data_IF_910736257940
#
_entry.id   IF_910736257940
#
_cell.length_a   1.000
_cell.length_b   1.000
_cell.length_c   1.000
_cell.angle_alpha   90.00
_cell.angle_beta   90.00
_cell.angle_gamma   90.00
#
_symmetry.space_group_name_H-M   'P 1'
#
loop_
_entity.id
_entity.type
_entity.pdbx_description
1 polymer ?
#
# COMPACT_ATOMS: atom_id res chain seq x y z
N UNK A 1 76.69 -34.63 51.51
CA UNK A 1 76.68 -32.96 51.29
C UNK A 1 75.84 -32.00 51.08
N UNK A 2 74.60 -31.80 52.21
CA UNK A 2 74.95 -30.84 53.32
C UNK A 2 74.41 -29.16 52.30
N UNK A 3 72.98 -29.12 52.76
CA UNK A 3 71.95 -27.44 52.99
C UNK A 3 72.32 -27.17 51.82
N UNK A 4 71.17 -26.32 51.42
CA UNK A 4 70.27 -25.38 52.18
C UNK A 4 69.05 -25.38 51.74
N UNK A 5 68.20 -24.95 52.65
CA UNK A 5 66.64 -24.56 52.71
C UNK A 5 66.06 -23.28 53.03
N UNK A 6 65.60 -22.74 51.76
CA UNK A 6 64.81 -21.08 52.14
C UNK A 6 63.78 -21.13 51.64
N UNK A 7 62.71 -21.34 52.49
CA UNK A 7 61.23 -20.92 52.57
C UNK A 7 60.93 -19.66 52.26
N UNK A 8 60.22 -18.29 51.78
CA UNK A 8 59.86 -16.86 52.00
C UNK A 8 58.95 -17.01 51.14
N UNK A 9 57.48 -17.32 51.67
CA UNK A 9 56.70 -16.21 51.57
C UNK A 9 56.04 -15.36 50.48
N UNK A 10 54.70 -15.49 50.22
CA UNK A 10 53.78 -14.49 49.76
C UNK A 10 54.00 -13.13 48.77
N UNK A 11 52.94 -13.12 47.77
CA UNK A 11 51.87 -12.35 47.44
C UNK A 11 50.99 -13.24 46.68
N UNK A 12 50.17 -13.10 46.49
CA UNK A 12 48.82 -12.84 45.82
C UNK A 12 48.57 -11.55 44.99
N UNK A 13 48.79 -11.31 44.20
CA UNK A 13 48.18 -9.53 43.46
C UNK A 13 46.90 -9.98 42.37
N UNK A 14 46.07 -9.86 43.38
CA UNK A 14 44.53 -9.68 42.16
C UNK A 14 44.63 -8.06 41.59
N UNK A 15 44.61 -8.93 40.17
CA UNK A 15 44.52 -7.94 39.29
C UNK A 15 43.40 -8.04 38.67
N UNK A 16 42.20 -7.17 38.61
CA UNK A 16 41.27 -6.82 37.75
C UNK A 16 41.57 -6.25 36.44
N UNK A 17 41.03 -6.12 35.68
CA UNK A 17 41.02 -6.11 33.84
C UNK A 17 40.87 -4.94 34.21
N UNK A 18 41.72 -3.95 33.81
CA UNK A 18 41.29 -2.50 33.64
C UNK A 18 40.43 -2.75 32.32
N UNK A 19 39.59 -1.92 32.33
CA UNK A 19 38.60 -1.60 31.17
C UNK A 19 39.63 -0.33 30.15
N UNK A 20 40.63 -1.26 29.39
CA UNK A 20 41.59 -0.27 27.89
C UNK A 20 40.34 0.95 27.52
N UNK A 21 40.73 1.80 28.51
CA UNK A 21 39.78 3.05 27.87
C UNK A 21 40.72 3.95 26.72
N UNK A 22 41.29 3.59 26.48
CA UNK A 22 42.44 3.73 24.86
C UNK A 22 41.93 4.85 23.86
N UNK A 23 41.94 6.09 23.63
CA UNK A 23 41.35 7.11 22.65
C UNK A 23 41.08 6.17 21.60
N UNK A 24 39.55 6.49 21.22
CA UNK A 24 38.94 5.71 19.98
C UNK A 24 40.15 5.91 18.93
N UNK A 25 41.29 4.95 17.88
CA UNK A 25 41.73 5.77 16.80
C UNK A 25 41.42 6.49 16.25
N UNK A 26 41.90 6.98 15.78
CA UNK A 26 42.04 8.54 14.85
C UNK A 26 40.96 8.61 13.45
N UNK A 27 41.91 6.96 12.87
CA UNK A 27 41.17 6.39 11.65
C UNK A 27 39.99 5.78 11.54
N UNK A 28 39.18 4.97 13.00
CA UNK A 28 37.94 4.79 12.90
C UNK A 28 37.14 6.03 13.10
N UNK A 29 37.16 7.10 14.00
CA UNK A 29 36.20 8.08 14.14
C UNK A 29 36.32 8.91 12.77
N UNK A 30 37.31 9.09 12.14
CA UNK A 30 37.00 9.69 10.54
C UNK A 30 36.56 8.63 9.56
N UNK A 31 36.35 7.68 9.57
CA UNK A 31 35.72 6.63 8.97
C UNK A 31 34.72 6.51 9.11
N UNK A 32 33.53 6.77 10.42
CA UNK A 32 32.32 6.98 10.96
C UNK A 32 32.22 8.28 10.57
N UNK A 33 32.50 9.45 10.36
CA UNK A 33 31.99 10.58 9.95
C UNK A 33 32.38 11.14 8.59
N UNK A 34 32.58 10.07 8.28
CA UNK A 34 32.53 10.22 6.33
C UNK A 34 31.75 9.42 6.12
N UNK A 35 31.12 8.34 6.91
CA UNK A 35 29.97 7.25 6.49
C UNK A 35 28.83 8.35 6.94
N UNK A 36 28.56 8.76 7.81
CA UNK A 36 27.64 9.93 8.17
C UNK A 36 27.40 11.23 6.99
N UNK A 37 28.36 11.44 6.88
CA UNK A 37 28.26 12.73 5.64
C UNK A 37 27.77 12.13 4.12
N UNK A 38 28.32 11.57 4.25
CA UNK A 38 28.04 10.93 2.90
C UNK A 38 26.36 10.22 2.52
N UNK A 39 26.00 9.66 4.26
CA UNK A 39 24.37 9.27 4.47
C UNK A 39 23.71 10.50 4.33
N UNK A 40 24.04 11.53 4.75
CA UNK A 40 23.15 12.51 5.09
C UNK A 40 23.36 13.44 3.51
N UNK A 41 24.28 13.49 2.57
CA UNK A 41 24.35 13.97 1.59
C UNK A 41 23.09 13.25 0.48
N UNK A 42 23.36 12.18 0.45
CA UNK A 42 22.29 11.02 0.18
C UNK A 42 21.26 11.72 0.59
N UNK A 43 20.21 11.99 2.10
CA UNK A 43 19.37 12.25 2.08
C UNK A 43 18.56 13.36 1.83
N UNK A 44 19.70 14.09 2.00
CA UNK A 44 19.67 15.75 1.65
C UNK A 44 19.20 15.79 -0.23
N UNK A 45 20.42 14.92 -1.24
CA UNK A 45 19.82 15.02 -2.16
C UNK A 45 19.21 14.44 -2.84
N UNK A 46 18.14 13.03 -2.13
CA UNK A 46 17.18 12.75 -2.47
C UNK A 46 15.79 13.15 -2.10
N UNK A 47 15.85 14.00 -0.73
CA UNK A 47 14.78 15.09 -0.58
C UNK A 47 14.87 16.09 -1.20
N UNK A 48 15.77 16.36 -1.74
CA UNK A 48 15.04 17.83 -1.99
C UNK A 48 15.35 17.53 -4.01
N UNK A 49 15.71 16.38 -4.66
CA UNK A 49 14.70 15.83 -5.80
C UNK A 49 13.68 15.21 -5.68
N UNK A 50 12.86 14.74 -4.73
CA UNK A 50 11.52 14.39 -4.15
C UNK A 50 10.79 15.26 -4.28
N UNK A 51 11.25 16.74 -3.47
CA UNK A 51 10.40 18.18 -3.42
C UNK A 51 10.31 18.70 -4.98
N UNK A 52 11.32 18.11 -5.42
CA UNK A 52 11.33 19.01 -7.10
C UNK A 52 10.79 18.32 -8.00
N UNK A 53 10.65 17.06 -8.13
CA UNK A 53 9.50 15.76 -8.12
C UNK A 53 8.07 16.14 -8.17
N UNK A 54 8.02 16.31 -6.87
CA UNK A 54 6.53 17.67 -6.36
C UNK A 54 6.25 18.54 -7.13
N UNK A 55 7.52 19.31 -7.54
CA UNK A 55 6.60 20.33 -7.93
C UNK A 55 6.36 20.30 -9.48
N UNK A 56 7.47 20.19 -10.16
CA UNK A 56 7.70 19.83 -11.67
C UNK A 56 7.03 18.38 -12.46
N UNK A 57 6.63 17.69 -11.38
CA UNK A 57 5.91 16.36 -12.23
C UNK A 57 5.12 15.65 -11.18
N UNK A 58 4.06 16.00 -10.36
CA UNK A 58 3.37 15.63 -9.23
C UNK A 58 2.35 14.59 -9.69
N UNK A 59 1.77 14.75 -10.82
CA UNK A 59 1.37 13.09 -11.32
C UNK A 59 2.09 11.99 -11.27
N UNK A 60 3.50 12.19 -11.41
CA UNK A 60 4.32 11.22 -11.14
C UNK A 60 4.50 10.71 -9.87
N UNK A 61 4.58 11.55 -9.13
CA UNK A 61 4.86 11.45 -7.56
C UNK A 61 3.46 10.72 -7.14
N UNK A 62 2.47 11.08 -7.64
CA UNK A 62 1.33 10.25 -6.86
C UNK A 62 1.35 9.22 -7.21
N UNK A 63 1.39 8.79 -8.60
CA UNK A 63 1.80 7.84 -9.80
C UNK A 63 2.74 6.52 -8.65
N UNK A 64 3.64 7.26 -8.58
CA UNK A 64 4.96 6.29 -8.08
C UNK A 64 4.39 5.92 -6.94
N UNK A 65 4.04 6.95 -5.60
CA UNK A 65 3.52 6.60 -4.38
C UNK A 65 2.22 5.91 -4.37
N UNK A 66 1.58 5.88 -4.70
CA UNK A 66 0.94 5.44 -4.69
C UNK A 66 0.53 3.41 -5.29
N UNK A 67 1.02 3.53 -6.27
CA UNK A 67 1.26 2.30 -6.81
C UNK A 67 2.08 1.46 -5.56
N UNK A 68 3.37 2.01 -4.85
CA UNK A 68 3.82 1.52 -3.78
C UNK A 68 2.67 0.73 -2.72
N UNK A 69 2.47 2.21 -2.40
CA UNK A 69 0.83 2.43 -1.43
C UNK A 69 0.04 0.62 -1.78
N UNK A 70 -0.62 0.88 -3.04
CA UNK A 70 -1.53 -0.36 -3.25
C UNK A 70 -0.34 -1.50 -3.41
N UNK A 71 0.86 -2.10 -3.56
CA UNK A 71 1.51 -2.80 -3.53
C UNK A 71 1.88 -3.38 -2.02
N UNK A 72 2.11 -2.12 -1.22
CA UNK A 72 2.51 -2.41 0.01
C UNK A 72 1.62 -3.39 0.77
N UNK A 73 0.10 -2.15 0.77
CA UNK A 73 -1.32 -3.07 1.13
C UNK A 73 -1.71 -4.36 0.86
N UNK A 74 -1.13 -4.69 -0.87
CA UNK A 74 -1.83 -6.05 -1.22
C UNK A 74 -0.62 -6.75 -0.07
N UNK A 75 0.68 -6.68 -0.39
CA UNK A 75 1.65 -7.90 0.43
C UNK A 75 1.23 -7.67 2.03
N UNK A 76 0.78 -6.42 2.63
CA UNK A 76 0.56 -6.89 4.32
C UNK A 76 -0.38 -7.50 4.02
N UNK A 77 -1.63 -7.41 3.34
CA UNK A 77 -2.88 -8.24 4.13
C UNK A 77 -2.19 -9.89 3.53
N UNK A 78 -1.74 -10.25 2.14
CA UNK A 78 -1.47 -11.73 1.88
C UNK A 78 -0.29 -12.40 2.70
N UNK A 79 0.34 -11.46 3.79
CA UNK A 79 1.06 -12.05 4.87
C UNK A 79 0.73 -12.03 6.62
N UNK A 80 -0.22 -10.97 6.50
CA UNK A 80 -1.15 -11.17 8.05
C UNK A 80 -2.51 -11.28 8.06
N UNK A 81 -3.29 -11.91 7.01
CA UNK A 81 -4.71 -11.92 6.96
C UNK A 81 -4.88 -12.88 5.51
N UNK A 82 -3.49 -13.79 4.91
CA UNK A 82 -4.09 -14.56 4.44
C UNK A 82 -5.34 -15.15 3.56
N UNK A 83 -6.32 -15.76 4.95
CA UNK A 83 -7.71 -16.09 4.70
C UNK A 83 -8.36 -15.02 5.01
N UNK A 84 -8.40 -14.17 5.03
CA UNK A 84 -9.25 -12.90 5.08
C UNK A 84 -9.58 -12.17 3.53
N UNK A 85 -10.96 -12.17 3.16
CA UNK A 85 -11.27 -11.54 2.14
C UNK A 85 -11.42 -10.03 2.49
N UNK A 86 -10.60 -9.47 1.35
CA UNK A 86 -11.14 -8.05 1.42
C UNK A 86 -12.39 -7.36 0.91
N UNK A 87 -12.52 -6.20 1.97
CA UNK A 87 -14.01 -6.03 2.39
C UNK A 87 -14.77 -4.43 2.17
N UNK A 88 -15.57 -4.25 0.98
CA UNK A 88 -15.85 -3.36 0.60
C UNK A 88 -17.16 -2.40 1.46
N UNK A 89 -17.36 -1.32 1.92
CA UNK A 89 -18.56 -0.54 2.27
C UNK A 89 -19.28 -0.14 0.87
N UNK A 90 -20.61 -0.24 1.00
CA UNK A 90 -21.23 0.44 -0.08
C UNK A 90 -21.85 1.16 0.49
N UNK A 91 -22.11 2.67 -0.31
CA UNK A 91 -22.65 4.35 0.90
C UNK A 91 -24.25 4.07 -0.24
N UNK A 92 -24.65 5.17 0.20
CA UNK A 92 -26.13 5.86 -0.20
C UNK A 92 -25.49 6.19 -1.66
N UNK A 93 -27.08 6.59 -2.07
CA UNK A 93 -27.11 7.74 -3.71
C UNK A 93 -26.64 8.95 -3.23
N UNK A 94 -26.02 9.02 -4.46
CA UNK A 94 -24.98 10.67 -4.67
C UNK A 94 -24.71 10.94 -5.93
N UNK A 95 -23.79 12.15 -6.25
CA UNK A 95 -23.13 12.52 -7.11
C UNK A 95 -21.51 12.93 -6.74
N UNK A 96 -20.75 13.78 -7.38
CA UNK A 96 -19.37 14.35 -6.97
C UNK A 96 -19.79 14.47 -5.29
N UNK A 97 -20.60 15.60 -4.97
CA UNK A 97 -20.23 16.01 -3.67
C UNK A 97 -20.35 14.92 -2.46
N UNK A 98 -21.46 13.96 -2.43
CA UNK A 98 -21.64 12.72 -1.60
C UNK A 98 -20.17 11.85 -1.52
N UNK A 99 -19.20 11.96 -2.57
CA UNK A 99 -18.07 11.15 -3.18
C UNK A 99 -17.08 12.15 -2.56
N UNK A 100 -16.91 13.34 -2.54
CA UNK A 100 -15.89 14.30 -1.80
C UNK A 100 -16.05 14.29 -0.09
N UNK A 101 -17.15 13.24 0.12
CA UNK A 101 -17.00 13.86 1.96
C UNK A 101 -16.02 12.75 2.06
N UNK A 102 -15.76 11.92 1.35
CA UNK A 102 -14.64 10.35 1.89
C UNK A 102 -14.67 10.29 3.51
N UNK A 103 -16.18 9.67 2.93
CA UNK A 103 -16.58 8.29 4.45
C UNK A 103 -15.87 7.14 4.56
N UNK A 104 -15.38 6.60 3.85
CA UNK A 104 -14.88 5.27 3.42
C UNK A 104 -16.09 4.35 3.00
N UNK A 105 -16.66 4.55 2.36
CA UNK A 105 -17.87 4.31 1.69
C UNK A 105 -17.68 4.14 0.49
N UNK A 106 -18.27 3.48 -0.50
CA UNK A 106 -18.31 3.56 -2.14
C UNK A 106 -19.74 3.80 -2.50
N UNK A 107 -20.08 5.24 -2.44
CA UNK A 107 -21.30 5.91 -2.86
C UNK A 107 -21.68 5.85 -4.41
N UNK A 108 -23.11 4.86 -4.14
CA UNK A 108 -23.65 4.92 -5.78
C UNK A 108 -24.01 6.53 -6.50
N UNK A 109 -23.16 5.99 -7.45
CA UNK A 109 -22.99 7.39 -8.59
C UNK A 109 -24.62 7.83 -9.54
N UNK A 110 -25.32 8.40 -9.44
CA UNK A 110 -26.38 8.57 -10.41
C UNK A 110 -26.35 8.76 -11.19
N UNK A 111 -25.41 9.50 -11.74
CA UNK A 111 -25.18 10.17 -12.68
C UNK A 111 -24.72 9.22 -13.87
N UNK A 112 -24.29 7.69 -13.24
CA UNK A 112 -23.87 6.17 -13.72
C UNK A 112 -25.01 5.30 -14.32
N UNK A 113 -26.53 5.82 -13.60
CA UNK A 113 -27.32 4.92 -13.53
C UNK A 113 -27.90 5.22 -15.40
N UNK A 114 -27.51 3.99 -15.95
CA UNK A 114 -28.51 3.76 -17.09
C UNK A 114 -28.63 2.64 -17.50
N UNK A 115 -29.73 1.86 -17.88
CA UNK A 115 -30.63 0.47 -18.19
C UNK A 115 -29.64 -0.75 -18.48
N UNK A 116 -28.42 -0.14 -19.35
CA UNK A 116 -27.82 -1.05 -20.01
C UNK A 116 -26.19 -1.10 -19.02
N UNK A 117 -25.91 -0.35 -17.99
CA UNK A 117 -24.77 -0.08 -17.08
C UNK A 117 -25.91 -1.03 -15.48
N UNK A 118 -24.79 -1.47 -15.02
CA UNK A 118 -25.06 -2.53 -13.53
C UNK A 118 -24.91 -0.73 -12.55
N UNK A 119 -25.64 -0.84 -11.44
CA UNK A 119 -25.34 0.24 -10.21
C UNK A 119 -23.89 0.39 -10.01
N UNK A 120 -23.39 1.65 -10.19
CA UNK A 120 -21.90 1.82 -10.08
C UNK A 120 -21.19 2.27 -8.98
N UNK A 121 -20.60 1.84 -8.00
CA UNK A 121 -20.41 2.50 -6.73
C UNK A 121 -19.31 2.85 -7.05
N UNK A 122 -18.52 4.26 -6.62
CA UNK A 122 -17.14 4.74 -6.11
C UNK A 122 -16.90 5.54 -5.25
N UNK A 123 -15.66 5.10 -5.34
CA UNK A 123 -14.43 6.17 -3.95
C UNK A 123 -13.39 6.69 -4.58
N UNK A 124 -13.09 7.40 -4.16
CA UNK A 124 -11.90 8.39 -4.39
C UNK A 124 -10.66 7.74 -4.15
N UNK A 125 -9.55 7.18 -4.98
CA UNK A 125 -8.65 6.52 -4.48
C UNK A 125 -7.98 6.87 -3.19
N UNK A 126 -7.41 8.10 -2.42
CA UNK A 126 -7.29 8.21 -1.64
C UNK A 126 -8.28 7.97 -0.81
N UNK A 127 -9.25 7.75 -0.44
CA UNK A 127 -10.72 7.94 0.44
C UNK A 127 -10.83 6.23 0.89
N UNK A 128 -9.94 5.21 0.47
CA UNK A 128 -10.28 4.14 0.72
C UNK A 128 -10.70 3.59 -0.67
N UNK A 129 -11.07 4.06 -2.11
CA UNK A 129 -11.02 3.43 -2.98
C UNK A 129 -9.69 2.42 -3.63
N UNK A 130 -8.87 3.23 -3.56
CA UNK A 130 -7.79 2.30 -3.72
C UNK A 130 -7.29 0.52 -3.54
N UNK A 131 -8.17 0.58 -2.40
CA UNK A 131 -8.17 -1.45 -2.37
C UNK A 131 -8.84 -2.26 -3.37
N UNK A 132 -9.58 -1.74 -4.62
CA UNK A 132 -9.87 -2.06 -5.24
C UNK A 132 -9.05 -2.07 -6.59
N UNK A 133 -7.67 -1.34 -6.65
CA UNK A 133 -6.21 -0.99 -7.01
C UNK A 133 -5.72 -2.48 -6.86
N UNK A 134 -5.57 -3.07 -5.85
CA UNK A 134 -5.04 -4.19 -6.03
C UNK A 134 -5.70 -5.60 -6.34
N UNK A 135 -6.67 -5.63 -6.95
CA UNK A 135 -7.86 -6.74 -6.84
C UNK A 135 -7.46 -7.32 -8.32
N UNK A 136 -7.60 -8.43 -8.37
CA UNK A 136 -7.88 -9.15 -10.32
C UNK A 136 -9.27 -9.88 -10.15
N UNK A 137 -9.52 -10.23 -11.60
CA UNK A 137 -10.34 -11.21 -11.88
C UNK A 137 -10.05 -12.38 -11.00
N UNK A 138 -11.33 -13.10 -11.01
CA UNK A 138 -11.29 -14.29 -9.76
C UNK A 138 -11.44 -14.10 -8.65
N UNK A 139 -10.98 -12.35 -7.58
CA UNK A 139 -10.71 -12.00 -6.08
C UNK A 139 -12.12 -11.70 -5.95
N UNK A 140 -12.48 -12.99 -4.73
CA UNK A 140 -13.35 -12.91 -3.80
C UNK A 140 -13.42 -11.49 -2.95
N UNK A 141 -14.53 -10.92 -2.76
CA UNK A 141 -14.62 -9.81 -1.80
C UNK A 141 -15.77 -9.62 -0.72
N UNK A 142 -16.28 -9.22 -0.05
CA UNK A 142 -17.09 -9.11 1.05
C UNK A 142 -17.77 -7.40 0.84
N UNK A 143 -19.14 -7.76 1.29
CA UNK A 143 -19.57 -6.97 1.17
C UNK A 143 -19.95 -5.77 2.69
N UNK A 144 -19.62 -5.21 3.17
CA UNK A 144 -20.25 -5.04 4.30
C UNK A 144 -21.49 -5.01 4.58
N UNK A 145 -22.22 -5.89 5.75
CA UNK A 145 -23.41 -5.80 5.90
C UNK A 145 -24.38 -6.86 4.93
N UNK A 146 -23.21 -7.35 4.21
CA UNK A 146 -24.14 -8.38 3.39
C UNK A 146 -23.50 -10.01 3.86
N UNK A 147 -23.97 -11.01 3.75
CA UNK A 147 -24.03 -12.54 3.47
C UNK A 147 -23.21 -12.46 2.74
N UNK A 148 -23.71 -12.03 1.52
CA UNK A 148 -23.45 -12.82 -0.02
C UNK A 148 -21.92 -12.17 -0.29
N UNK A 149 -21.40 -13.42 -1.00
CA UNK A 149 -20.06 -13.32 -1.14
C UNK A 149 -19.93 -12.88 -2.94
N UNK A 150 -19.26 -11.65 -2.81
CA UNK A 150 -18.66 -11.57 -4.80
C UNK A 150 -17.17 -11.82 -5.32
N UNK A 151 -17.66 -11.90 -6.60
CA UNK A 151 -16.07 -11.94 -7.16
C UNK A 151 -16.63 -10.84 -8.25
N UNK A 152 -14.73 -10.74 -8.52
CA UNK A 152 -14.65 -9.78 -9.82
C UNK A 152 -14.53 -10.83 -10.85
N UNK A 153 -15.54 -10.71 -11.37
CA UNK A 153 -16.05 -11.11 -12.80
C UNK A 153 -15.60 -10.14 -14.41
N UNK A 154 -15.26 -8.88 -14.12
CA UNK A 154 -15.05 -8.39 -15.53
C UNK A 154 -14.30 -7.01 -14.93
N UNK A 155 -13.48 -6.73 -15.68
CA UNK A 155 -12.41 -5.09 -15.25
C UNK A 155 -12.67 -4.25 -16.82
N UNK A 156 -12.78 -2.96 -16.71
CA UNK A 156 -12.76 -1.89 -17.92
C UNK A 156 -11.74 -0.93 -16.84
N UNK A 157 -10.72 -0.27 -18.27
CA UNK A 157 -10.12 0.94 -17.93
C UNK A 157 -11.03 2.06 -19.13
N UNK A 158 -11.13 3.28 -18.51
CA UNK A 158 -11.44 4.02 -18.92
C UNK A 158 -10.47 5.28 -19.07
N UNK A 159 -10.42 6.77 -19.77
CA UNK A 159 -9.69 8.14 -19.34
C UNK A 159 -10.89 8.17 -18.29
N UNK A 160 -9.99 9.43 -17.19
CA UNK A 160 -10.96 10.31 -16.81
C UNK A 160 -11.96 10.79 -17.33
N UNK A 161 -13.18 11.35 -16.96
CA UNK A 161 -14.53 11.94 -17.72
C UNK A 161 -15.30 11.18 -19.05
N UNK A 162 -14.92 10.10 -19.14
CA UNK A 162 -15.49 9.01 -20.45
C UNK A 162 -17.01 9.43 -19.78
N UNK A 163 -17.42 9.43 -21.15
CA UNK A 163 -19.24 9.11 -20.96
C UNK A 163 -19.30 7.50 -20.76
N UNK A 164 -20.42 7.17 -20.01
CA UNK A 164 -20.90 6.35 -19.17
C UNK A 164 -21.51 5.34 -20.40
N UNK A 165 -21.33 5.58 -21.38
CA UNK A 165 -21.60 4.18 -22.73
C UNK A 165 -20.76 3.39 -22.72
N UNK A 166 -19.52 3.70 -22.56
CA UNK A 166 -18.03 3.16 -22.59
C UNK A 166 -18.53 1.78 -21.26
N UNK A 167 -18.90 2.15 -20.46
CA UNK A 167 -19.36 0.82 -19.66
C UNK A 167 -20.70 -0.06 -20.36
N UNK A 168 -21.57 0.17 -21.14
CA UNK A 168 -22.11 -0.56 -21.33
C UNK A 168 -22.06 -1.91 -21.59
N UNK A 169 -22.60 -3.12 -21.73
CA UNK A 169 -22.36 -4.14 -21.40
C UNK A 169 -21.26 -4.89 -20.34
N UNK A 170 -21.21 -4.51 -19.50
CA UNK A 170 -20.17 -4.48 -18.48
C UNK A 170 -21.18 -5.61 -17.36
N UNK A 171 -20.77 -6.93 -17.28
CA UNK A 171 -21.67 -7.75 -16.37
C UNK A 171 -21.59 -7.44 -15.15
N UNK A 172 -22.46 -8.30 -14.24
CA UNK A 172 -22.52 -8.18 -12.78
C UNK A 172 -24.10 -7.96 -12.14
N UNK A 173 -23.61 -7.56 -10.52
CA UNK A 173 -24.93 -7.01 -10.18
C UNK A 173 -24.53 -5.56 -9.80
N UNK A 174 -23.44 -5.19 -9.64
CA UNK A 174 -22.85 -4.08 -9.32
C UNK A 174 -21.36 -3.71 -9.79
N UNK A 175 -21.20 -2.48 -9.75
CA UNK A 175 -19.78 -2.23 -10.16
C UNK A 175 -19.13 -1.49 -9.26
N UNK A 176 -18.37 -1.54 -9.33
CA UNK A 176 -17.03 -0.14 -8.10
C UNK A 176 -15.93 0.41 -8.65
N UNK A 177 -15.70 1.28 -8.88
CA UNK A 177 -14.92 2.48 -9.42
C UNK A 177 -14.20 3.39 -8.56
N UNK A 178 -12.71 3.28 -9.07
CA UNK A 178 -11.63 4.35 -8.76
C UNK A 178 -10.96 4.80 -9.86
N UNK A 179 -10.00 5.96 -9.16
CA UNK A 179 -8.71 6.61 -10.28
C UNK A 179 -7.77 6.11 -9.82
N UNK A 180 -6.87 5.94 -11.17
CA UNK A 180 -5.42 5.73 -10.77
C UNK A 180 -4.84 6.80 -10.28
N UNK A 181 -3.67 6.38 -9.09
CA UNK A 181 -2.89 7.72 -8.60
C UNK A 181 -2.37 8.22 -9.81
N UNK A 182 -2.50 9.63 -9.65
CA UNK A 182 -1.51 10.34 -10.44
C UNK A 182 -2.08 9.98 -12.48
N UNK A 183 -2.48 9.30 -12.58
CA UNK A 183 -2.71 8.68 -13.84
C UNK A 183 -4.48 9.44 -14.59
N UNK A 184 -4.79 10.02 -15.97
CA UNK A 184 -5.82 10.00 -16.24
C UNK A 184 -6.49 8.51 -16.68
N UNK A 185 -6.70 8.10 -16.10
CA UNK A 185 -7.54 6.95 -15.76
C UNK A 185 -8.22 6.43 -14.69
N UNK A 186 -9.07 5.60 -14.93
CA UNK A 186 -10.25 4.80 -13.57
C UNK A 186 -10.14 3.53 -14.18
N UNK A 187 -10.83 2.75 -13.26
CA UNK A 187 -10.57 1.46 -13.22
C UNK A 187 -12.17 1.09 -12.75
N UNK A 188 -12.78 0.48 -13.27
CA UNK A 188 -13.96 -0.42 -13.12
C UNK A 188 -14.09 -1.73 -12.94
N UNK A 189 -14.66 -2.37 -11.83
CA UNK A 189 -14.51 -3.95 -11.50
C UNK A 189 -16.00 -4.06 -11.65
N UNK A 190 -16.67 -5.16 -12.16
CA UNK A 190 -17.46 -5.64 -12.02
C UNK A 190 -18.06 -6.62 -10.91
N UNK A 191 -18.60 -6.81 -10.10
CA UNK A 191 -18.80 -7.73 -9.06
C UNK A 191 -20.42 -8.72 -9.45
N UNK A 192 -20.18 -9.83 -9.03
CA UNK A 192 -21.12 -10.88 -9.24
C UNK A 192 -21.35 -12.00 -7.52
N UNK A 193 -22.24 -12.37 -7.49
CA UNK A 193 -22.20 -13.22 -5.98
C UNK A 193 -21.44 -14.82 -7.12
N UNK A 194 -20.56 -15.29 -5.63
CA UNK A 194 -20.01 -16.25 -5.90
C UNK A 194 -20.95 -17.60 -5.97
N UNK A 195 -21.16 -18.25 -7.39
CA UNK A 195 -21.93 -19.12 -6.97
C UNK A 195 -23.41 -18.98 -7.82
N UNK A 196 -23.46 -17.74 -8.22
CA UNK A 196 -24.44 -17.21 -9.48
C UNK A 196 -23.69 -18.13 -10.75
N UNK A 197 -24.52 -18.38 -12.10
CA UNK A 197 -24.19 -18.62 -13.22
C UNK A 197 -23.85 -17.42 -13.73
N UNK A 198 -22.59 -16.91 -14.03
CA UNK A 198 -22.27 -16.46 -14.93
C UNK A 198 -22.54 -16.97 -16.33
N UNK A 199 -23.46 -16.12 -17.26
CA UNK A 199 -23.86 -17.08 -18.49
C UNK A 199 -23.00 -17.60 -19.13
N UNK A 200 -23.44 -18.99 -18.85
CA UNK A 200 -23.15 -19.94 -19.38
C UNK A 200 -24.05 -20.52 -20.94
N UNK A 201 -23.31 -20.02 -21.66
CA UNK A 201 -23.84 -20.01 -23.39
C UNK A 201 -24.95 -19.27 -23.98
N UNK A 202 -24.23 -17.90 -24.37
CA UNK A 202 -25.50 -17.76 -25.76
C UNK A 202 -24.28 -16.88 -26.64
#
# INVERSE_FOLDING_TARGET
>A
MTTDVRTRHAAIEDGEPEPDGGPPSSRRVRRRMRALLLTSIVLVTLGAVFLAASVFAPDLVDKTTGNVKVAVQKQLHQLLAPDELPEIRLGGEGGMVELDHCDGTFTEMITYRIDEVPPLFAAHNNCGGDIILGWELGQRVRVAGSDTLYEVVEERHTPKWSNVEVLVGMSGEFMVQTCFYGENKMRFLALAPVGSPAESDR
#
